data_IF_112203494121
#
_entry.id   IF_112203494121
#
_cell.length_a   1.000
_cell.length_b   1.000
_cell.length_c   1.000
_cell.angle_alpha   90.00
_cell.angle_beta   90.00
_cell.angle_gamma   90.00
#
_symmetry.space_group_name_H-M   'P 1'
#
loop_
_entity.id
_entity.type
_entity.pdbx_description
1 polymer ?
#
# COMPACT_ATOMS: atom_id res chain seq x y z
N UNK A 1 15.75 -18.97 1.14
CA UNK A 1 14.94 -18.49 0.22
C UNK A 1 13.56 -18.52 0.84
N UNK A 2 12.50 -19.27 1.18
CA UNK A 2 11.35 -19.47 2.21
C UNK A 2 11.01 -18.77 3.16
N UNK A 3 12.31 -18.43 4.21
CA UNK A 3 11.95 -17.25 5.23
C UNK A 3 11.64 -16.09 4.78
N UNK A 4 12.55 -15.53 3.51
CA UNK A 4 12.50 -14.43 2.99
C UNK A 4 10.50 -14.39 2.37
N UNK A 5 10.59 -15.02 1.79
CA UNK A 5 9.07 -15.23 1.53
C UNK A 5 8.19 -15.12 2.46
N UNK A 6 8.27 -15.93 3.17
CA UNK A 6 7.56 -16.22 4.53
C UNK A 6 7.31 -14.43 5.05
N UNK A 7 8.23 -13.76 5.25
CA UNK A 7 8.64 -12.31 5.67
C UNK A 7 7.78 -11.40 5.00
N UNK A 8 8.20 -11.75 3.95
CA UNK A 8 7.36 -10.62 2.84
C UNK A 8 5.57 -10.44 3.03
N UNK A 9 5.45 -11.93 2.74
CA UNK A 9 3.83 -12.31 2.85
C UNK A 9 3.12 -11.40 4.28
N UNK A 10 4.04 -11.54 5.30
CA UNK A 10 3.64 -11.17 6.62
C UNK A 10 3.62 -9.64 6.45
N UNK A 11 4.22 -9.26 5.82
CA UNK A 11 4.28 -7.57 5.49
C UNK A 11 3.48 -6.95 4.61
N UNK A 12 2.46 -7.92 3.61
CA UNK A 12 1.59 -7.54 2.76
C UNK A 12 2.03 -7.49 1.79
N UNK A 13 3.57 -7.62 1.12
CA UNK A 13 3.77 -8.14 0.07
C UNK A 13 3.24 -9.08 -1.07
N UNK A 14 2.68 -8.58 -2.02
CA UNK A 14 1.67 -9.67 -2.85
C UNK A 14 2.58 -10.46 -3.40
N UNK A 15 2.18 -11.86 -3.77
CA UNK A 15 2.74 -13.27 -4.14
C UNK A 15 3.45 -12.77 -5.49
N UNK A 16 2.91 -11.70 -6.44
CA UNK A 16 2.96 -11.25 -7.62
C UNK A 16 4.51 -10.74 -7.47
N UNK A 17 4.43 -9.95 -6.55
CA UNK A 17 5.74 -8.66 -6.27
C UNK A 17 6.63 -9.74 -5.66
N UNK A 18 6.65 -10.91 -4.88
CA UNK A 18 7.79 -11.59 -4.51
C UNK A 18 8.00 -12.26 -5.58
N UNK A 19 7.14 -12.85 -6.54
CA UNK A 19 7.68 -13.30 -7.75
C UNK A 19 9.03 -12.77 -8.92
N UNK A 20 8.82 -11.49 -8.89
CA UNK A 20 9.00 -11.24 -9.64
C UNK A 20 10.30 -10.59 -9.40
N UNK A 21 10.53 -9.92 -7.83
CA UNK A 21 11.62 -9.56 -7.55
C UNK A 21 12.40 -10.92 -6.98
N UNK A 22 11.91 -11.98 -6.31
CA UNK A 22 12.85 -13.04 -6.39
C UNK A 22 13.61 -13.91 -7.67
N UNK A 23 12.81 -13.49 -8.79
CA UNK A 23 13.45 -13.47 -10.41
C UNK A 23 14.28 -12.81 -10.60
N UNK A 24 14.86 -11.77 -9.57
CA UNK A 24 15.98 -10.67 -10.18
C UNK A 24 17.33 -11.54 -9.51
N UNK A 25 16.96 -12.42 -8.92
CA UNK A 25 18.28 -13.37 -7.54
C UNK A 25 18.72 -13.88 -8.83
N UNK A 26 20.40 -14.56 -8.30
CA UNK A 26 21.01 -15.47 -9.21
C UNK A 26 20.52 -16.86 -9.33
N UNK A 27 20.50 -17.53 -10.21
CA UNK A 27 19.96 -19.08 -10.37
C UNK A 27 21.17 -19.76 -10.11
N UNK A 28 22.44 -19.07 -10.55
CA UNK A 28 23.25 -20.04 -10.92
C UNK A 28 24.76 -19.52 -9.47
N UNK A 29 23.79 -19.02 -8.56
CA UNK A 29 24.93 -18.82 -7.30
C UNK A 29 23.86 -18.65 -6.05
N UNK A 30 23.92 -18.75 -4.73
CA UNK A 30 23.60 -18.56 -3.33
C UNK A 30 23.87 -17.19 -3.71
N UNK A 31 22.07 -16.36 -3.12
CA UNK A 31 21.93 -15.11 -2.90
C UNK A 31 23.48 -14.72 -1.86
N UNK A 32 24.03 -13.60 -2.21
CA UNK A 32 24.66 -13.29 -1.18
C UNK A 32 24.06 -11.87 -0.46
N UNK A 33 24.59 -11.67 0.86
CA UNK A 33 24.18 -10.06 2.07
C UNK A 33 23.45 -9.12 0.68
N UNK A 34 24.51 -8.53 -0.27
CA UNK A 34 24.03 -7.53 -1.62
C UNK A 34 22.55 -7.85 -2.04
N UNK A 35 22.59 -9.14 -2.62
CA UNK A 35 21.55 -9.23 -3.30
C UNK A 35 19.82 -9.13 -2.59
N UNK A 36 19.94 -9.90 -1.24
CA UNK A 36 18.94 -9.51 0.12
C UNK A 36 18.96 -8.50 0.16
N UNK A 37 20.14 -6.97 0.47
CA UNK A 37 19.67 -5.64 0.85
C UNK A 37 18.93 -4.85 -0.63
N UNK A 38 18.73 -5.44 -1.93
CA UNK A 38 18.32 -5.12 -3.09
C UNK A 38 16.36 -5.33 -2.10
N UNK A 39 16.84 -6.19 -2.61
CA UNK A 39 15.10 -6.94 -2.40
C UNK A 39 14.53 -6.57 -0.96
N UNK A 40 15.19 -6.24 0.09
CA UNK A 40 14.83 -5.40 1.00
C UNK A 40 14.53 -4.26 1.15
N UNK A 41 15.23 -3.04 0.42
CA UNK A 41 15.50 -1.58 0.21
C UNK A 41 13.80 -1.43 -0.78
N UNK A 42 13.49 -2.70 -1.85
CA UNK A 42 12.38 -2.22 -2.48
C UNK A 42 11.27 -2.74 -1.49
N UNK A 43 10.92 -3.85 -0.72
CA UNK A 43 9.84 -4.08 -0.07
C UNK A 43 9.85 -3.47 1.21
N UNK A 44 11.10 -2.59 1.91
CA UNK A 44 10.39 -1.36 2.69
C UNK A 44 9.69 -0.17 2.05
N UNK A 45 10.22 0.09 0.99
CA UNK A 45 9.62 1.23 0.16
C UNK A 45 8.01 1.12 -0.28
N UNK A 46 8.14 -0.66 -0.41
CA UNK A 46 6.50 -0.64 -0.75
C UNK A 46 6.04 -0.48 0.54
N UNK A 47 6.07 -1.21 1.90
CA UNK A 47 5.99 -0.94 3.44
C UNK A 47 5.34 0.00 3.65
N UNK A 48 6.44 0.92 3.04
CA UNK A 48 6.08 2.82 3.57
C UNK A 48 5.15 3.24 2.87
N UNK A 49 4.89 3.06 1.70
CA UNK A 49 3.70 3.30 0.49
C UNK A 49 2.57 2.79 1.09
N UNK A 50 2.20 2.20 1.62
CA UNK A 50 1.20 1.28 2.76
C UNK A 50 1.23 2.08 4.12
N UNK A 51 2.42 1.82 4.91
CA UNK A 51 2.10 2.91 5.70
C UNK A 51 1.86 4.24 5.61
N UNK A 52 1.97 5.19 4.88
CA UNK A 52 1.93 6.50 4.33
C UNK A 52 -0.14 6.47 4.17
N UNK A 53 -0.41 5.40 3.29
CA UNK A 53 -2.03 5.38 2.81
C UNK A 53 -2.68 4.63 3.66
N UNK A 54 -2.08 4.29 4.89
CA UNK A 54 -2.58 4.43 5.98
C UNK A 54 -3.13 5.02 7.05
N UNK A 55 -1.99 5.68 7.04
CA UNK A 55 -2.18 7.07 8.40
C UNK A 55 -2.78 7.85 7.53
N UNK A 56 -2.86 8.33 6.21
CA UNK A 56 -3.67 9.18 5.03
C UNK A 56 -5.47 9.29 5.67
N UNK A 57 -5.55 7.54 5.90
CA UNK A 57 -6.60 7.12 5.65
C UNK A 57 -6.86 7.28 7.30
N UNK A 58 -6.31 7.11 8.01
CA UNK A 58 -6.63 7.00 9.55
C UNK A 58 -6.62 8.22 10.07
N UNK A 59 -6.09 9.25 9.23
CA UNK A 59 -6.49 10.66 9.62
C UNK A 59 -7.81 11.30 8.94
N UNK A 60 -8.01 11.07 7.84
CA UNK A 60 -9.25 11.24 7.38
C UNK A 60 -10.65 10.88 8.05
N UNK A 61 -9.95 9.55 8.44
CA UNK A 61 -11.31 9.03 9.35
C UNK A 61 -12.03 10.22 10.42
N UNK A 62 -10.88 10.76 11.18
CA UNK A 62 -10.79 11.50 12.39
C UNK A 62 -11.56 12.35 11.99
N UNK A 63 -11.62 12.70 10.69
CA UNK A 63 -12.65 14.12 10.78
C UNK A 63 -13.98 13.83 10.18
N UNK A 64 -14.52 12.48 10.16
CA UNK A 64 -15.60 11.87 10.13
C UNK A 64 -16.11 11.53 11.68
N UNK A 65 -15.49 11.40 12.51
CA UNK A 65 -15.73 10.72 13.46
C UNK A 65 -15.78 11.92 14.83
N UNK A 66 -14.52 12.85 14.60
CA UNK A 66 -14.81 13.94 15.55
C UNK A 66 -16.13 14.94 15.47
N UNK A 67 -16.72 15.03 14.92
CA UNK A 67 -18.10 15.34 14.86
C UNK A 67 -19.05 15.13 15.77
N UNK A 68 -18.75 13.56 15.85
CA UNK A 68 -19.94 12.61 16.75
C UNK A 68 -21.15 12.42 15.65
N UNK A 69 -21.04 13.18 15.04
CA UNK A 69 -22.20 13.76 14.12
C UNK A 69 -22.59 12.01 12.52
N UNK A 70 -21.59 11.35 12.48
CA UNK A 70 -20.99 10.09 11.60
C UNK A 70 -21.85 10.58 10.10
N UNK A 71 -21.68 12.21 9.47
CA UNK A 71 -22.20 12.90 8.87
C UNK A 71 -21.62 12.45 7.54
N UNK A 72 -21.99 11.33 6.14
CA UNK A 72 -21.97 11.70 5.24
C UNK A 72 -21.28 12.94 4.07
N UNK A 73 -22.26 13.52 4.67
CA UNK A 73 -22.16 15.00 3.84
C UNK A 73 -20.78 15.49 4.18
N UNK A 74 -20.80 14.95 4.93
CA UNK A 74 -18.86 15.98 5.43
C UNK A 74 -17.73 14.78 5.32
N UNK A 75 -17.95 14.06 5.31
CA UNK A 75 -16.69 12.47 5.03
C UNK A 75 -15.73 12.57 3.92
N UNK A 76 -14.92 13.24 3.96
CA UNK A 76 -13.97 13.35 2.56
C UNK A 76 -13.76 12.27 1.92
N UNK A 77 -14.35 11.12 2.16
CA UNK A 77 -14.06 9.61 1.53
C UNK A 77 -15.42 9.51 0.88
N UNK A 78 -16.31 10.46 1.25
CA UNK A 78 -17.73 9.91 0.53
C UNK A 78 -17.72 10.28 -0.70
N UNK A 79 -18.12 9.43 -1.88
CA UNK A 79 -18.51 9.42 -3.30
C UNK A 79 -19.81 9.33 -3.61
N UNK A 80 -20.82 10.55 -3.20
CA UNK A 80 -22.17 10.20 -3.38
C UNK A 80 -22.63 9.89 -4.56
N UNK A 81 -23.66 9.33 -5.04
CA UNK A 81 -24.04 9.16 -6.33
C UNK A 81 -22.84 8.23 -7.40
N UNK A 82 -21.76 7.77 -6.94
CA UNK A 82 -20.78 7.29 -7.44
C UNK A 82 -20.65 8.18 -8.45
N UNK A 83 -20.44 9.64 -8.28
CA UNK A 83 -20.17 10.65 -9.55
C UNK A 83 -18.68 10.50 -9.94
N UNK A 84 -17.70 10.14 -9.10
CA UNK A 84 -16.29 9.81 -9.86
C UNK A 84 -15.89 8.91 -10.69
N UNK A 85 -16.96 7.46 -10.60
CA UNK A 85 -16.67 6.81 -11.60
C UNK A 85 -16.37 6.81 -13.31
N UNK A 86 -16.26 7.96 -13.90
CA UNK A 86 -15.61 8.35 -14.74
C UNK A 86 -14.01 8.35 -14.99
N UNK A 87 -13.75 8.69 -13.62
CA UNK A 87 -12.14 9.47 -13.06
C UNK A 87 -11.44 7.75 -12.82
N UNK A 88 -12.04 6.73 -12.10
CA UNK A 88 -11.53 5.59 -12.14
C UNK A 88 -12.22 4.65 -11.25
N UNK A 89 -12.04 3.27 -10.79
CA UNK A 89 -12.88 2.23 -10.07
C UNK A 89 -11.73 2.89 -8.71
N UNK A 90 -12.77 2.63 -7.13
CA UNK A 90 -11.45 2.23 -6.57
C UNK A 90 -11.24 3.73 -5.42
N UNK A 91 -11.13 4.09 -4.89
CA UNK A 91 -11.21 5.26 -3.84
C UNK A 91 -10.35 6.44 -4.30
N UNK A 92 -10.92 6.65 -5.50
CA UNK A 92 -10.62 8.25 -6.09
C UNK A 92 -10.26 9.36 -5.35
N UNK A 93 -10.85 9.88 -4.36
CA UNK A 93 -10.68 10.69 -3.36
C UNK A 93 -9.19 10.48 -2.75
N UNK A 94 -9.23 9.11 -1.97
CA UNK A 94 -8.07 9.06 -0.99
C UNK A 94 -6.63 8.88 -2.11
N UNK A 95 -6.60 8.28 -3.14
CA UNK A 95 -5.62 8.29 -4.36
C UNK A 95 -5.57 9.85 -4.92
N UNK A 96 -6.24 10.40 -5.33
CA UNK A 96 -5.90 11.64 -4.83
C UNK A 96 -4.90 12.71 -4.06
N UNK A 97 -5.41 12.52 -2.73
CA UNK A 97 -4.94 13.05 -1.55
C UNK A 97 -3.07 12.27 -1.51
N UNK A 98 -3.02 10.92 -2.54
CA UNK A 98 -1.59 10.66 -2.63
C UNK A 98 -0.43 12.17 -3.89
N UNK A 99 -0.83 12.59 -4.17
CA UNK A 99 -0.24 13.55 -5.54
C UNK A 99 -0.06 14.76 -5.10
N UNK A 100 -0.51 15.42 -3.80
CA UNK A 100 -0.50 16.56 -3.07
C UNK A 100 0.42 16.30 -1.87
#
# INVERSE_FOLDING_TARGET
>A
RVAVIKAAQKVGISLESIKSTIATLPDNRTPLVKDWEKISTLWRDELNTKIHYMEKLRDSMTSCIGCGCLSLKKCPLYNQDDKLALEGSGPVLLDRMKKN
#
